data_IF_267522262225
#
_entry.id   IF_267522262225
#
_cell.length_a   1.000
_cell.length_b   1.000
_cell.length_c   1.000
_cell.angle_alpha   90.00
_cell.angle_beta   90.00
_cell.angle_gamma   90.00
#
_symmetry.space_group_name_H-M   'P 1'
#
loop_
_entity.id
_entity.type
_entity.pdbx_description
1 polymer ?
#
# COMPACT_ATOMS: atom_id res chain seq x y z
N UNK A 1 11.61 9.65 -12.54
CA UNK A 1 10.81 10.45 -12.88
C UNK A 1 8.99 10.48 -11.98
N UNK A 2 9.04 11.19 -11.37
CA UNK A 2 7.86 10.83 -9.99
C UNK A 2 6.65 10.75 -11.15
N UNK A 3 5.88 9.94 -11.44
CA UNK A 3 4.38 9.58 -11.80
C UNK A 3 3.33 10.50 -11.58
N UNK A 4 3.42 11.36 -11.16
CA UNK A 4 2.12 11.84 -10.16
C UNK A 4 2.06 13.37 -11.52
N UNK A 5 0.99 13.04 -12.37
CA UNK A 5 1.06 14.54 -13.35
C UNK A 5 0.72 15.55 -12.20
N UNK A 6 1.21 16.43 -12.39
CA UNK A 6 0.45 17.93 -11.77
C UNK A 6 -0.47 18.73 -12.73
N UNK A 7 -1.49 18.95 -12.29
CA UNK A 7 -2.87 19.14 -12.51
C UNK A 7 -2.58 20.65 -12.33
N UNK A 8 -2.27 21.24 -12.82
CA UNK A 8 -2.64 23.19 -12.97
C UNK A 8 -3.27 23.81 -13.68
N UNK A 9 -4.33 24.48 -12.98
CA UNK A 9 -5.65 25.32 -13.66
C UNK A 9 -5.75 26.59 -13.02
N UNK A 10 -6.36 27.60 -13.53
CA UNK A 10 -6.68 28.98 -13.15
C UNK A 10 -7.21 28.75 -11.58
N UNK A 11 -8.29 27.61 -11.06
CA UNK A 11 -8.85 27.52 -10.12
C UNK A 11 -7.75 26.82 -8.86
N UNK A 12 -6.33 26.43 -9.40
CA UNK A 12 -5.75 25.58 -8.65
C UNK A 12 -4.75 24.74 -8.92
N UNK A 13 -4.06 23.77 -7.75
CA UNK A 13 -2.96 22.57 -8.17
C UNK A 13 -3.52 21.33 -7.48
N UNK A 14 -3.32 20.42 -8.18
CA UNK A 14 -3.63 19.08 -8.09
C UNK A 14 -2.49 18.17 -8.46
N UNK A 15 -2.10 17.09 -7.50
CA UNK A 15 -1.58 16.30 -7.84
C UNK A 15 -2.87 14.72 -8.21
N UNK A 16 -1.96 13.88 -9.60
CA UNK A 16 -3.18 13.10 -9.99
C UNK A 16 -2.32 11.38 -10.05
N UNK A 17 -2.95 10.71 -9.37
CA UNK A 17 -2.38 9.14 -9.39
C UNK A 17 -3.09 8.31 -10.12
N UNK A 18 -3.10 8.52 -11.77
CA UNK A 18 -3.55 7.62 -12.24
C UNK A 18 -3.18 6.14 -13.10
N UNK A 19 -1.89 5.72 -12.21
CA UNK A 19 -1.28 4.54 -12.72
C UNK A 19 -2.43 3.38 -12.44
N UNK A 20 -3.11 3.96 -11.21
CA UNK A 20 -4.08 2.64 -10.70
C UNK A 20 -5.04 2.45 -11.62
N UNK A 21 -5.48 3.30 -12.71
CA UNK A 21 -6.77 3.48 -13.59
C UNK A 21 -6.41 1.52 -14.62
N UNK A 22 -5.64 1.44 -15.05
CA UNK A 22 -5.74 -0.02 -16.03
C UNK A 22 -5.27 -1.22 -15.26
N UNK A 23 -5.45 -1.16 -13.90
CA UNK A 23 -5.48 -2.11 -12.98
C UNK A 23 -6.74 -2.30 -12.33
N UNK A 24 -7.18 -1.57 -11.66
CA UNK A 24 -8.29 -0.88 -10.73
C UNK A 24 -9.65 -0.29 -11.17
N UNK A 25 -9.17 0.67 -12.37
CA UNK A 25 -10.14 1.40 -12.92
C UNK A 25 -10.13 2.66 -11.47
N UNK A 26 -9.40 2.84 -10.68
CA UNK A 26 -8.97 3.85 -9.70
C UNK A 26 -8.36 5.19 -10.22
N UNK A 27 -8.29 6.05 -9.57
CA UNK A 27 -7.57 7.18 -9.97
C UNK A 27 -8.09 8.37 -8.44
N UNK A 28 -6.55 8.56 -7.93
CA UNK A 28 -6.01 9.47 -6.62
C UNK A 28 -6.13 11.27 -7.15
N UNK A 29 -6.48 11.55 -6.84
CA UNK A 29 -6.70 13.15 -6.91
C UNK A 29 -6.02 13.51 -5.41
N UNK A 30 -5.01 14.70 -5.34
CA UNK A 30 -4.63 15.52 -3.98
C UNK A 30 -4.66 16.50 -4.50
N UNK A 31 -5.18 17.59 -3.80
CA UNK A 31 -5.66 19.03 -4.00
C UNK A 31 -4.44 19.52 -3.22
N UNK A 32 -3.31 20.80 -4.13
CA UNK A 32 -2.32 20.62 -2.91
C UNK A 32 -2.91 22.29 -2.76
N UNK A 33 -3.27 22.95 -3.44
CA UNK A 33 -3.73 24.12 -3.19
C UNK A 33 -4.98 24.80 -4.30
N UNK A 34 -6.42 25.42 -4.02
CA UNK A 34 -7.54 25.68 -4.40
C UNK A 34 -7.43 27.31 -4.10
N UNK A 35 -8.08 27.96 -5.47
CA UNK A 35 -8.89 29.35 -5.77
C UNK A 35 -10.14 28.86 -5.49
N UNK A 36 -10.51 27.88 -6.13
CA UNK A 36 -11.94 27.13 -6.62
C UNK A 36 -11.91 25.81 -6.25
N UNK A 37 -12.41 25.57 -5.40
CA UNK A 37 -11.84 23.99 -5.04
C UNK A 37 -12.93 23.12 -5.23
N UNK A 38 -14.32 23.46 -5.72
CA UNK A 38 -15.30 22.95 -6.32
C UNK A 38 -14.86 22.73 -7.78
N UNK A 39 -14.28 23.93 -8.89
CA UNK A 39 -13.87 23.66 -10.31
C UNK A 39 -13.16 22.70 -10.73
N UNK A 40 -12.13 23.28 -9.39
CA UNK A 40 -10.61 22.46 -9.75
C UNK A 40 -11.39 20.51 -9.65
N UNK A 41 -11.81 20.25 -8.66
CA UNK A 41 -11.99 18.82 -8.44
C UNK A 41 -13.05 18.44 -9.84
N UNK A 42 -14.02 19.27 -9.96
CA UNK A 42 -14.98 19.31 -11.22
C UNK A 42 -13.76 18.72 -12.35
N UNK A 43 -12.74 19.74 -12.43
CA UNK A 43 -11.97 19.08 -13.91
C UNK A 43 -11.07 18.25 -13.72
N UNK A 44 -10.38 17.95 -12.46
CA UNK A 44 -9.49 17.15 -11.89
C UNK A 44 -10.45 15.43 -12.84
N UNK A 45 -11.70 15.43 -11.83
CA UNK A 45 -12.55 14.24 -11.89
C UNK A 45 -13.06 13.94 -13.46
N UNK A 46 -12.98 14.84 -14.47
CA UNK A 46 -13.48 14.90 -15.87
C UNK A 46 -12.15 14.26 -16.23
N UNK A 47 -11.49 14.66 -15.98
CA UNK A 47 -9.86 14.04 -16.55
C UNK A 47 -9.52 12.84 -16.36
N UNK A 48 -9.66 12.67 -15.09
CA UNK A 48 -9.38 10.96 -14.51
C UNK A 48 -10.40 10.23 -15.34
N UNK A 49 -11.74 10.61 -15.46
CA UNK A 49 -12.94 10.00 -16.33
C UNK A 49 -12.60 9.63 -18.04
N UNK A 50 -12.00 10.45 -18.31
CA UNK A 50 -11.58 10.42 -19.65
C UNK A 50 -10.30 9.77 -19.98
N UNK A 51 -9.65 8.92 -18.68
CA UNK A 51 -8.39 8.31 -19.11
C UNK A 51 -9.25 6.86 -18.17
N UNK A 52 -10.25 6.62 -18.33
CA UNK A 52 -11.09 5.72 -18.08
C UNK A 52 -11.39 5.33 -16.68
N UNK A 53 -11.20 6.40 -15.23
CA UNK A 53 -11.06 5.74 -13.98
C UNK A 53 -12.87 5.87 -13.84
N UNK A 54 -12.84 4.85 -13.17
CA UNK A 54 -14.67 4.70 -12.58
C UNK A 54 -14.91 4.86 -11.14
N UNK A 55 -13.89 4.97 -10.45
CA UNK A 55 -13.58 5.26 -9.11
C UNK A 55 -12.74 6.29 -8.94
N UNK A 56 -12.82 7.24 -8.12
CA UNK A 56 -12.11 8.87 -8.17
C UNK A 56 -12.32 9.47 -6.67
N UNK A 57 -10.67 9.03 -5.96
CA UNK A 57 -10.56 9.44 -4.52
C UNK A 57 -10.07 11.00 -4.41
N UNK A 58 -10.52 11.53 -3.26
CA UNK A 58 -10.03 13.39 -3.42
C UNK A 58 -8.93 13.46 -1.83
N UNK A 59 -8.07 14.06 -1.69
CA UNK A 59 -8.14 14.50 -0.57
C UNK A 59 -6.73 15.75 -0.36
N UNK A 60 -6.58 16.19 0.92
CA UNK A 60 -5.78 17.63 0.31
C UNK A 60 -6.66 18.69 0.61
N UNK A 61 -7.75 18.81 0.66
CA UNK A 61 -8.38 20.03 1.01
C UNK A 61 -10.23 19.92 1.87
N UNK A 62 -10.42 21.02 2.41
CA UNK A 62 -11.42 20.80 3.20
C UNK A 62 -12.80 20.74 2.59
N UNK A 63 -12.99 21.04 1.33
CA UNK A 63 -13.94 21.29 0.50
C UNK A 63 -14.07 19.45 0.12
N UNK A 64 -13.12 18.82 0.20
CA UNK A 64 -13.72 17.25 0.10
C UNK A 64 -13.99 16.26 1.12
N UNK A 65 -14.03 17.16 1.93
CA UNK A 65 -14.40 15.94 3.72
C UNK A 65 -15.88 16.03 3.52
N UNK A 66 -16.37 16.57 2.54
CA UNK A 66 -18.44 17.02 2.46
C UNK A 66 -18.73 15.48 1.91
N UNK A 67 -17.58 15.00 0.95
CA UNK A 67 -18.23 13.70 -0.15
C UNK A 67 -17.69 12.57 0.98
N UNK A 68 -18.51 10.97 1.01
CA UNK A 68 -18.35 10.03 1.81
C UNK A 68 -16.67 9.41 1.86
N UNK A 69 -16.49 9.54 2.91
CA UNK A 69 -15.35 8.56 3.73
C UNK A 69 -14.78 7.44 2.69
N UNK A 70 -13.88 7.24 1.71
CA UNK A 70 -13.68 5.74 1.56
C UNK A 70 -12.87 5.20 2.68
N UNK A 71 -11.95 5.54 2.90
CA UNK A 71 -10.69 4.90 4.02
C UNK A 71 -9.78 6.09 4.22
N UNK A 72 -9.08 5.86 5.74
CA UNK A 72 -8.15 5.95 6.49
C UNK A 72 -6.53 5.23 6.04
N UNK A 73 -5.75 5.67 6.00
CA UNK A 73 -4.50 5.50 6.06
C UNK A 73 -3.91 5.46 8.02
N UNK A 74 -3.66 4.17 8.23
CA UNK A 74 -3.62 4.56 9.46
C UNK A 74 -1.88 3.88 9.70
N UNK A 75 -0.83 4.74 10.46
CA UNK A 75 -0.13 4.11 10.79
C UNK A 75 0.01 3.46 12.34
N UNK A 76 0.79 2.27 12.14
CA UNK A 76 0.92 0.95 13.55
C UNK A 76 2.11 1.26 13.97
N UNK A 77 2.57 1.06 14.89
CA UNK A 77 4.19 0.65 15.81
C UNK A 77 3.61 -0.08 16.83
N UNK A 78 5.13 -0.72 17.14
CA UNK A 78 5.04 -1.36 17.84
C UNK A 78 6.45 -2.29 18.48
N UNK A 79 7.19 -2.89 19.18
CA UNK A 79 7.85 -4.12 19.17
C UNK A 79 7.61 -5.47 19.24
N UNK A 80 8.30 -6.13 18.25
CA UNK A 80 7.45 -7.22 17.78
C UNK A 80 8.78 -8.41 18.60
N UNK A 81 8.77 -9.25 19.48
CA UNK A 81 9.10 -10.63 19.48
C UNK A 81 9.40 -11.73 18.03
N UNK A 82 10.01 -11.85 17.83
CA UNK A 82 10.36 -13.12 16.76
C UNK A 82 10.02 -14.54 17.49
N UNK A 83 9.13 -15.33 17.70
CA UNK A 83 9.11 -16.54 17.59
C UNK A 83 9.35 -16.64 16.79
N UNK A 84 10.66 -18.06 17.01
CA UNK A 84 11.74 -18.82 16.15
C UNK A 84 10.95 -20.12 16.00
N UNK A 85 9.64 -20.90 16.66
CA UNK A 85 9.15 -21.93 15.74
C UNK A 85 8.18 -21.29 14.53
N UNK A 86 8.22 -20.20 14.26
CA UNK A 86 6.99 -20.25 13.59
C UNK A 86 7.72 -19.29 12.16
N UNK A 87 9.34 -19.11 12.08
CA UNK A 87 9.83 -19.01 11.34
C UNK A 87 10.24 -20.09 10.61
N UNK A 88 10.17 -19.62 8.89
CA UNK A 88 10.17 -20.44 8.21
C UNK A 88 11.69 -20.19 7.34
N UNK A 89 11.85 -20.78 5.86
CA UNK A 89 12.65 -20.46 4.68
C UNK A 89 12.25 -19.47 4.02
N UNK A 90 13.85 -18.44 4.20
CA UNK A 90 13.28 -17.08 3.14
C UNK A 90 14.26 -17.00 2.67
N UNK A 91 13.61 -17.03 1.09
CA UNK A 91 13.86 -17.07 -0.63
C UNK A 91 14.27 -15.69 -0.79
N UNK A 92 15.23 -15.04 -0.81
CA UNK A 92 15.42 -13.50 -1.44
C UNK A 92 15.01 -13.49 -2.50
N UNK A 93 14.34 -11.85 -2.71
CA UNK A 93 14.07 -11.69 -4.54
C UNK A 93 15.52 -11.15 -5.21
N UNK A 94 15.24 -12.32 -6.25
CA UNK A 94 16.58 -11.47 -7.18
C UNK A 94 16.16 -11.28 -8.53
N UNK A 95 16.73 -10.87 -9.35
CA UNK A 95 16.17 -10.28 -11.06
C UNK A 95 15.51 -11.29 -11.83
N UNK A 96 15.54 -12.48 -11.51
CA UNK A 96 14.97 -13.67 -12.35
C UNK A 96 13.32 -14.04 -11.52
N UNK A 97 13.47 -13.47 -9.88
CA UNK A 97 12.02 -13.93 -9.70
C UNK A 97 11.21 -12.94 -9.25
N UNK A 98 11.71 -11.32 -9.11
CA UNK A 98 11.09 -10.12 -8.86
C UNK A 98 9.46 -10.01 -9.80
N UNK A 99 9.53 -10.52 -11.07
CA UNK A 99 8.05 -10.63 -11.88
C UNK A 99 6.76 -11.18 -11.07
N UNK A 100 7.81 -12.67 -10.85
CA UNK A 100 7.14 -13.67 -10.06
C UNK A 100 6.17 -13.00 -8.70
N UNK A 101 7.40 -12.56 -7.76
CA UNK A 101 6.92 -12.10 -6.62
C UNK A 101 6.14 -11.02 -6.59
N UNK A 102 6.32 -9.49 -7.52
CA UNK A 102 5.39 -8.55 -7.94
C UNK A 102 4.05 -9.33 -8.45
N UNK A 103 3.72 -10.34 -9.42
CA UNK A 103 2.75 -10.66 -9.76
C UNK A 103 1.86 -11.41 -8.42
N UNK A 104 2.42 -11.97 -7.50
CA UNK A 104 1.60 -12.70 -6.70
C UNK A 104 1.45 -11.80 -5.54
N UNK A 105 2.11 -10.68 -5.35
CA UNK A 105 1.79 -9.50 -4.20
C UNK A 105 0.44 -8.48 -5.01
N UNK A 106 0.51 -8.20 -6.02
CA UNK A 106 -0.41 -7.29 -6.63
C UNK A 106 -1.71 -8.49 -6.78
N UNK A 107 -1.80 -9.68 -6.61
CA UNK A 107 -2.81 -10.57 -6.73
C UNK A 107 -3.74 -10.59 -5.42
N UNK A 108 -2.62 -11.00 -4.21
CA UNK A 108 -3.50 -10.95 -3.30
C UNK A 108 -3.45 -9.19 -2.19
N UNK A 109 -3.04 -8.45 -2.90
CA UNK A 109 -3.25 -7.02 -2.69
C UNK A 109 -4.92 -6.24 -3.15
N UNK A 110 -4.89 -6.93 -4.34
CA UNK A 110 -5.94 -6.17 -5.50
C UNK A 110 -7.04 -6.31 -4.42
N UNK A 111 -8.01 -6.77 -3.95
CA UNK A 111 -9.09 -6.63 -2.84
C UNK A 111 -8.60 -5.86 -1.73
N UNK A 112 -7.38 -4.92 -1.25
CA UNK A 112 -7.23 -4.07 -0.60
C UNK A 112 -7.18 -2.88 -0.41
N UNK A 113 -8.49 -1.72 0.02
CA UNK A 113 -8.28 -0.54 -0.46
C UNK A 113 -6.60 0.18 -0.50
N UNK A 114 -6.72 0.87 -1.42
CA UNK A 114 -5.37 2.14 -1.60
C UNK A 114 -4.43 1.38 -1.50
N UNK A 115 -4.23 -0.28 -2.05
CA UNK A 115 -3.04 -0.90 -1.68
C UNK A 115 -2.66 -0.42 -3.37
N UNK A 116 -1.32 0.54 -3.28
CA UNK A 116 -0.93 0.41 -4.84
C UNK A 116 -0.45 -0.83 -5.67
N UNK A 117 -1.28 -0.64 -6.90
CA UNK A 117 -0.19 -1.92 -7.88
C UNK A 117 0.99 -1.77 -8.27
N UNK A 118 2.18 -2.77 -7.75
CA UNK A 118 3.83 -3.19 -7.77
C UNK A 118 3.80 -3.08 -9.67
N UNK A 119 4.69 -2.19 -9.76
CA UNK A 119 4.85 -2.04 -11.26
C UNK A 119 6.60 -2.30 -11.58
N UNK A 120 6.86 -3.12 -12.95
CA UNK A 120 8.00 -3.08 -13.02
C UNK A 120 8.83 -2.87 -13.23
N UNK A 121 8.69 -1.29 -13.56
CA UNK A 121 9.63 -0.03 -13.43
C UNK A 121 10.06 0.25 -11.73
N UNK A 122 9.12 -0.15 -10.80
CA UNK A 122 10.07 -0.30 -9.05
C UNK A 122 10.75 -1.64 -9.01
N UNK A 123 10.68 -2.85 -9.89
CA UNK A 123 11.46 -3.76 -9.61
C UNK A 123 13.27 -3.97 -8.94
N UNK A 124 13.75 -2.97 -9.72
CA UNK A 124 15.14 -2.49 -9.63
C UNK A 124 15.65 -1.60 -8.26
N UNK A 125 14.39 -0.88 -7.86
CA UNK A 125 14.30 0.13 -6.67
C UNK A 125 14.10 -1.01 -5.57
N UNK A 126 13.28 -2.13 -5.26
CA UNK A 126 13.19 -3.58 -4.84
C UNK A 126 13.92 -4.25 -4.46
N UNK A 127 15.04 -4.40 -5.26
CA UNK A 127 16.29 -5.13 -5.59
C UNK A 127 17.48 -4.25 -4.91
N UNK A 128 17.50 -3.43 -5.39
CA UNK A 128 18.71 -2.04 -4.88
C UNK A 128 18.31 -1.65 -2.91
N UNK A 129 17.82 -1.55 -2.46
CA UNK A 129 17.24 -1.48 -1.08
C UNK A 129 16.63 -2.92 -0.49
N UNK A 130 16.66 -4.36 -1.17
CA UNK A 130 16.79 -5.26 -0.68
C UNK A 130 15.16 -5.47 0.26
N UNK A 131 15.80 -6.34 1.15
CA UNK A 131 14.49 -7.27 1.91
C UNK A 131 13.19 -7.45 1.45
N UNK A 132 12.79 -7.59 0.32
CA UNK A 132 11.99 -8.30 0.11
C UNK A 132 11.94 -9.85 -0.03
N UNK A 133 11.18 -10.73 0.19
CA UNK A 133 11.13 -12.14 0.15
C UNK A 133 10.09 -12.91 0.05
N UNK A 134 10.20 -13.85 -0.49
CA UNK A 134 9.61 -15.02 -0.66
C UNK A 134 9.66 -15.99 1.07
N UNK A 135 8.21 -16.25 1.25
CA UNK A 135 8.24 -17.29 2.44
C UNK A 135 8.14 -18.90 2.42
N UNK A 136 8.97 -19.72 2.34
CA UNK A 136 8.42 -21.53 2.19
C UNK A 136 8.84 -21.94 3.20
N UNK A 137 7.57 -23.30 3.39
CA UNK A 137 7.81 -24.36 4.47
C UNK A 137 7.71 -25.65 3.59
N UNK A 138 8.35 -26.77 3.64
CA UNK A 138 8.12 -27.89 3.05
C UNK A 138 7.91 -28.19 1.64
N UNK A 139 8.93 -26.93 0.88
CA UNK A 139 8.18 -27.21 -0.13
C UNK A 139 7.51 -26.41 -1.08
N UNK A 140 6.59 -25.78 0.07
CA UNK A 140 5.23 -24.76 -0.03
C UNK A 140 5.53 -23.54 -0.07
N UNK A 141 5.16 -22.47 -0.95
CA UNK A 141 4.80 -21.52 -0.81
C UNK A 141 3.98 -20.32 0.32
N UNK A 142 4.37 -19.90 1.74
CA UNK A 142 3.31 -19.68 2.62
C UNK A 142 3.15 -18.14 2.34
N UNK A 143 4.07 -17.61 2.05
CA UNK A 143 3.56 -15.81 1.22
C UNK A 143 4.73 -15.27 0.69
N UNK A 144 4.47 -14.01 0.62
CA UNK A 144 5.90 -12.81 0.34
C UNK A 144 5.85 -11.62 1.03
N UNK A 145 6.87 -10.83 1.24
CA UNK A 145 6.49 -9.83 1.72
C UNK A 145 8.30 -8.56 2.11
N UNK A 146 8.03 -7.53 1.99
CA UNK A 146 9.42 -6.61 1.35
C UNK A 146 9.06 -5.68 3.37
N UNK A 147 10.59 -6.11 4.02
CA UNK A 147 10.93 -5.55 5.33
C UNK A 147 11.71 -4.60 4.63
N UNK A 148 12.05 -3.15 5.00
CA UNK A 148 12.84 -2.35 4.32
C UNK A 148 13.23 -1.47 5.74
N UNK A 149 14.09 -1.91 6.70
CA UNK A 149 14.61 -1.80 7.54
C UNK A 149 13.92 -1.74 8.88
N UNK A 150 13.52 -0.94 9.33
CA UNK A 150 11.55 -1.27 10.22
C UNK A 150 10.52 -1.22 9.96
N UNK A 151 10.49 -1.12 8.54
CA UNK A 151 9.18 -0.84 8.36
C UNK A 151 8.85 -1.69 7.17
N UNK A 152 7.71 -2.49 7.33
CA UNK A 152 7.16 -3.43 6.71
C UNK A 152 6.06 -2.84 5.62
N UNK A 153 6.83 -3.06 4.20
CA UNK A 153 6.03 -2.67 3.13
C UNK A 153 4.90 -2.98 2.89
N UNK A 154 5.24 -4.46 2.89
CA UNK A 154 4.05 -5.15 1.98
C UNK A 154 3.96 -7.07 2.40
N UNK A 155 3.33 -7.23 3.33
CA UNK A 155 3.10 -8.61 2.98
C UNK A 155 1.50 -9.19 2.54
N UNK A 156 2.11 -10.64 1.75
CA UNK A 156 0.77 -11.33 1.98
C UNK A 156 1.08 -12.77 2.11
N UNK A 157 0.00 -13.29 2.70
CA UNK A 157 0.02 -15.01 2.71
C UNK A 157 -0.19 -15.58 1.66
N UNK A 158 -0.36 -16.75 0.91
CA UNK A 158 -0.36 -17.73 -0.09
C UNK A 158 -1.44 -18.24 0.66
N UNK A 159 -2.16 -19.12 1.66
CA UNK A 159 -2.88 -19.46 1.91
C UNK A 159 -3.25 -18.76 3.50
N UNK A 160 -5.15 -18.90 3.39
CA UNK A 160 -5.55 -18.72 4.88
C UNK A 160 -4.62 -19.62 6.25
N UNK A 161 -4.14 -18.56 7.42
CA UNK A 161 -3.58 -19.29 8.33
C UNK A 161 -1.96 -19.30 8.32
N UNK A 162 -1.50 -18.67 7.02
CA UNK A 162 -0.16 -18.48 6.75
C UNK A 162 0.63 -16.87 7.43
N UNK A 163 -0.23 -16.70 7.66
CA UNK A 163 -0.05 -14.76 7.65
C UNK A 163 1.09 -14.49 9.21
N UNK A 164 1.15 -15.52 10.44
CA UNK A 164 1.85 -15.25 11.37
C UNK A 164 3.11 -15.31 10.93
N UNK A 165 3.27 -17.03 10.35
CA UNK A 165 4.55 -17.21 10.15
C UNK A 165 4.97 -16.70 8.58
N UNK A 166 4.67 -16.12 7.90
CA UNK A 166 5.01 -14.88 7.13
C UNK A 166 5.98 -13.89 7.66
N UNK A 167 5.11 -13.43 8.49
CA UNK A 167 5.30 -12.38 9.17
C UNK A 167 6.45 -12.58 10.49
N UNK A 168 6.51 -13.15 11.51
CA UNK A 168 7.74 -14.00 12.05
C UNK A 168 9.07 -14.07 11.04
N UNK A 169 8.88 -14.55 9.80
CA UNK A 169 9.76 -15.19 9.08
C UNK A 169 10.73 -13.59 8.61
N UNK A 170 9.38 -12.70 8.02
CA UNK A 170 9.92 -11.63 7.65
C UNK A 170 11.11 -10.63 8.60
N UNK A 171 10.32 -10.60 9.67
CA UNK A 171 11.11 -9.91 11.34
C UNK A 171 12.33 -10.74 11.45
N UNK A 172 12.51 -11.77 11.23
CA UNK A 172 13.81 -12.52 11.48
C UNK A 172 15.06 -12.23 10.83
N UNK A 173 14.92 -11.24 9.66
CA UNK A 173 15.88 -11.19 8.96
C UNK A 173 16.77 -9.97 9.51
N UNK A 174 16.24 -8.75 9.96
CA UNK A 174 16.37 -8.14 10.47
C UNK A 174 16.09 -7.73 12.11
N UNK A 175 14.87 -8.05 12.66
CA UNK A 175 14.53 -7.77 13.94
C UNK A 175 14.22 -6.57 14.36
N UNK A 176 13.81 -5.45 13.66
CA UNK A 176 13.55 -4.32 14.45
C UNK A 176 13.48 -3.59 15.67
N UNK A 177 13.75 -3.21 16.23
CA UNK A 177 13.66 -2.77 17.34
C UNK A 177 12.34 -2.24 17.70
N UNK A 178 11.60 -1.31 16.71
CA UNK A 178 10.51 -1.39 16.38
C UNK A 178 9.85 -1.62 15.24
N UNK A 179 8.86 -2.27 14.87
CA UNK A 179 8.70 -1.94 13.75
C UNK A 179 7.48 -0.95 13.45
N UNK A 180 7.23 -0.58 12.39
CA UNK A 180 5.95 0.15 11.52
C UNK A 180 5.81 -0.20 10.22
N UNK A 181 3.93 0.04 10.34
CA UNK A 181 3.69 -0.36 8.92
C UNK A 181 2.11 0.98 8.66
N UNK A 182 2.46 0.87 7.83
CA UNK A 182 0.24 1.42 6.88
C UNK A 182 -0.34 0.06 6.57
N UNK A 183 -1.47 0.84 7.04
CA UNK A 183 -2.98 0.23 6.46
C UNK A 183 -3.71 0.70 6.36
N UNK A 184 -4.71 0.25 5.18
CA UNK A 184 -6.10 1.23 5.41
C UNK A 184 -7.24 0.79 6.56
N UNK A 185 -7.58 1.66 7.23
CA UNK A 185 -8.38 1.43 7.95
C UNK A 185 -9.54 0.45 7.57
N UNK A 186 -10.08 0.17 6.53
CA UNK A 186 -11.01 -0.91 6.05
C UNK A 186 -10.53 -2.32 6.12
N UNK A 187 -9.48 -2.34 5.99
CA UNK A 187 -8.64 -3.67 5.98
C UNK A 187 -8.55 -3.92 7.62
N UNK A 188 -9.61 -4.04 8.30
CA UNK A 188 -10.25 -4.66 9.91
C UNK A 188 -9.67 -6.27 10.31
N UNK A 189 -9.10 -7.03 8.74
CA UNK A 189 -8.76 -8.19 9.31
C UNK A 189 -6.51 -8.27 9.29
N UNK A 190 -6.55 -7.00 8.71
CA UNK A 190 -4.83 -6.71 8.67
C UNK A 190 -4.76 -6.07 10.01
N UNK A 191 -5.47 -4.99 10.46
CA UNK A 191 -5.52 -4.36 11.96
C UNK A 191 -5.38 -5.35 13.33
N UNK A 192 -6.48 -6.19 12.93
CA UNK A 192 -6.93 -7.29 13.82
C UNK A 192 -5.51 -8.07 14.28
N UNK A 193 -4.94 -8.57 13.43
CA UNK A 193 -4.00 -9.56 12.91
C UNK A 193 -2.45 -8.52 13.49
N UNK A 194 -2.84 -7.24 13.32
CA UNK A 194 -1.44 -6.36 14.00
C UNK A 194 -1.21 -6.12 15.39
N UNK A 195 -2.40 -5.87 15.80
CA UNK A 195 -2.99 -5.60 17.19
C UNK A 195 -2.65 -6.77 18.09
N UNK A 196 -2.72 -8.26 17.25
CA UNK A 196 -2.60 -9.67 18.27
C UNK A 196 -0.56 -9.68 18.07
N UNK A 197 -0.25 -8.97 16.87
CA UNK A 197 1.35 -8.89 16.99
C UNK A 197 1.78 -7.58 17.94
N UNK A 198 0.96 -7.00 18.88
CA UNK A 198 1.73 -6.25 19.46
C UNK A 198 1.95 -4.83 18.78
N UNK A 199 1.40 -4.79 18.22
CA UNK A 199 1.75 -3.25 17.30
C UNK A 199 0.16 -2.15 17.28
N UNK A 200 0.08 -1.12 17.80
CA UNK A 200 -0.62 -0.54 18.13
C UNK A 200 -0.99 0.71 16.98
N UNK A 201 -2.30 1.74 16.82
CA UNK A 201 -2.60 2.31 15.78
C UNK A 201 -1.66 3.82 16.63
N UNK A 202 -1.11 4.62 15.82
CA UNK A 202 -0.17 5.63 16.44
C UNK A 202 -0.68 6.68 15.98
N UNK A 203 -0.95 6.69 14.21
CA UNK A 203 -1.34 8.40 13.85
C UNK A 203 -2.78 7.74 12.48
N UNK A 204 -3.37 8.72 12.46
CA UNK A 204 -4.02 8.75 11.30
C UNK A 204 -3.26 9.50 9.75
N UNK A 205 -2.61 9.06 9.00
CA UNK A 205 -1.51 9.66 7.99
C UNK A 205 -2.10 10.46 6.99
N UNK A 206 -3.60 10.13 6.65
CA UNK A 206 -4.34 10.59 5.46
C UNK A 206 -5.98 10.21 5.17
N UNK A 207 -6.90 10.77 4.73
CA UNK A 207 -7.98 10.25 4.24
C UNK A 207 -8.34 10.52 2.97
N UNK A 208 -8.65 9.47 2.64
CA UNK A 208 -9.56 9.54 0.99
C UNK A 208 -10.91 9.61 0.89
N UNK A 209 -11.64 10.39 0.10
CA UNK A 209 -12.85 10.55 -0.21
C UNK A 209 -13.31 10.23 -1.26
N UNK A 210 -14.57 9.25 -1.38
CA UNK A 210 -15.30 9.51 -2.76
C UNK A 210 -15.77 10.31 -3.55
N UNK A 211 -14.91 10.95 -4.40
CA UNK A 211 -16.12 11.99 -5.39
C UNK A 211 -16.43 11.72 -6.48
N UNK A 212 -16.11 10.42 -6.66
CA UNK A 212 -16.78 9.44 -8.07
C UNK A 212 -16.74 7.98 -7.74
#
# INVERSE_FOLDING_TARGET
MRDFPVFTTEYGVASLVLREVPYRQEAYITIQSALQPEELLNECISFCRMVGAEKIFARGHAYVEQYPLHCAILEMRGCVEVEEEKVSNLWPVTKETAGQWRQFLNEKLRPIDNAGTLESKGEQEILDLGGAYFVHRDGQLLGAGWLAGEELKLIASAKPGAGEQVFHSLLSVDSPEQLRLEVASTNERAIRFYERMGLVKTAELRRWYRVH
#
